data_IF_857266304847
#
_entry.id   IF_857266304847
#
_cell.length_a   1.000
_cell.length_b   1.000
_cell.length_c   1.000
_cell.angle_alpha   90.00
_cell.angle_beta   90.00
_cell.angle_gamma   90.00
#
_symmetry.space_group_name_H-M   'P 1'
#
loop_
_entity.id
_entity.type
_entity.pdbx_description
1 polymer ?
#
# COMPACT_ATOMS: atom_id res chain seq x y z
N UNK A 1 0.55 14.04 22.09
CA UNK A 1 0.76 12.21 22.30
C UNK A 1 0.66 11.62 20.79
N UNK A 2 -0.32 11.80 20.30
CA UNK A 2 -0.69 11.29 18.54
C UNK A 2 0.34 11.94 17.64
N UNK A 3 0.47 12.97 17.82
CA UNK A 3 1.84 13.80 16.94
C UNK A 3 2.84 13.33 17.45
N UNK A 4 3.29 13.23 18.58
CA UNK A 4 4.81 12.47 19.31
C UNK A 4 5.00 11.28 18.61
N UNK A 5 3.82 10.06 18.63
CA UNK A 5 4.08 8.85 18.38
C UNK A 5 4.20 8.75 16.44
N UNK A 6 3.73 10.04 15.93
CA UNK A 6 3.89 10.07 14.35
C UNK A 6 4.94 10.77 13.94
N UNK A 7 5.10 11.71 14.67
CA UNK A 7 7.04 12.38 14.45
C UNK A 7 8.10 11.35 14.65
N UNK A 8 7.54 10.40 15.76
CA UNK A 8 8.89 9.61 16.09
C UNK A 8 8.83 8.32 14.80
N UNK A 9 7.85 8.01 14.60
CA UNK A 9 7.37 6.95 13.84
C UNK A 9 8.12 7.85 12.07
N UNK A 10 8.29 8.72 11.95
CA UNK A 10 8.74 9.23 10.26
C UNK A 10 7.81 9.44 9.28
N UNK A 11 6.45 9.94 10.11
CA UNK A 11 5.47 10.39 9.68
C UNK A 11 4.64 8.47 8.79
N UNK A 12 5.72 7.80 9.18
CA UNK A 12 4.65 6.62 8.34
C UNK A 12 3.47 5.89 9.01
N UNK A 13 3.01 6.21 10.06
CA UNK A 13 1.63 5.62 10.74
C UNK A 13 0.68 5.91 10.23
N UNK A 14 0.01 5.50 10.30
CA UNK A 14 -1.87 6.06 10.31
C UNK A 14 -2.34 5.73 11.24
N UNK A 15 -3.91 5.46 11.50
CA UNK A 15 -4.54 6.00 12.46
C UNK A 15 -4.75 4.14 13.32
N UNK A 16 -4.39 3.18 12.56
CA UNK A 16 -4.40 1.59 13.26
C UNK A 16 -3.25 1.31 13.86
N UNK A 17 -1.77 2.10 13.39
CA UNK A 17 -0.53 1.87 13.84
C UNK A 17 0.09 2.82 15.05
N UNK A 18 -0.67 4.02 14.97
CA UNK A 18 -0.93 4.62 16.17
C UNK A 18 -1.88 4.34 17.22
N UNK A 19 -2.88 3.50 17.26
CA UNK A 19 -3.75 2.61 17.89
C UNK A 19 -2.65 1.38 18.95
N UNK A 20 -2.24 0.85 17.73
CA UNK A 20 -0.93 0.13 17.89
C UNK A 20 -0.12 0.32 19.30
N UNK A 21 0.49 1.51 18.92
CA UNK A 21 1.16 1.70 19.48
C UNK A 21 1.02 2.79 20.95
N UNK A 22 -0.51 3.57 21.20
CA UNK A 22 -0.81 3.91 22.17
C UNK A 22 -1.25 2.67 23.29
N UNK A 23 -1.90 1.32 22.33
CA UNK A 23 -2.21 -0.14 23.15
C UNK A 23 -0.79 -0.33 24.29
N UNK A 24 0.21 -0.25 23.66
CA UNK A 24 1.74 -0.72 23.86
C UNK A 24 2.10 0.22 25.26
N UNK A 25 1.55 1.37 25.11
CA UNK A 25 1.99 2.62 26.20
C UNK A 25 0.91 2.02 27.46
N UNK A 26 -0.01 1.31 27.20
CA UNK A 26 -1.19 1.32 28.53
C UNK A 26 -1.91 1.74 28.00
N UNK A 27 -2.41 2.87 26.51
CA UNK A 27 -3.42 3.87 27.24
C UNK A 27 -4.11 3.13 25.85
N UNK A 28 -5.56 2.86 26.32
CA UNK A 28 -6.61 2.06 25.95
C UNK A 28 -7.77 3.44 24.86
N UNK A 29 -7.24 3.81 23.05
CA UNK A 29 -7.95 4.93 23.03
C UNK A 29 -8.34 3.85 21.86
N UNK A 30 -9.85 4.55 21.18
CA UNK A 30 -10.97 4.26 20.56
C UNK A 30 -10.48 5.14 19.23
N UNK A 31 -10.66 3.99 18.27
CA UNK A 31 -9.78 4.82 16.77
C UNK A 31 -10.52 5.41 16.27
N UNK A 32 -11.91 5.70 16.64
CA UNK A 32 -12.68 6.84 15.58
C UNK A 32 -12.31 7.91 16.27
N UNK A 33 -11.59 7.92 17.79
CA UNK A 33 -10.73 9.05 18.48
C UNK A 33 -9.14 9.54 17.60
N UNK A 34 -8.98 8.47 17.01
CA UNK A 34 -7.26 8.85 16.81
C UNK A 34 -7.80 9.00 15.48
N UNK A 35 -8.63 8.40 14.73
CA UNK A 35 -9.32 8.76 12.86
C UNK A 35 -9.20 10.22 13.28
N UNK A 36 -10.25 10.95 13.76
CA UNK A 36 -10.97 12.15 13.98
C UNK A 36 -9.45 13.35 14.35
N UNK A 37 -9.02 12.75 15.58
CA UNK A 37 -7.72 13.80 16.19
C UNK A 37 -6.76 14.14 14.76
N UNK A 38 -6.19 12.98 13.97
CA UNK A 38 -5.45 12.94 12.70
C UNK A 38 -6.11 13.62 11.98
N UNK A 39 -7.20 13.64 11.44
CA UNK A 39 -8.13 14.43 10.50
C UNK A 39 -7.79 15.80 11.05
N UNK A 40 -8.81 16.30 12.20
CA UNK A 40 -7.89 17.72 12.42
C UNK A 40 -6.37 18.09 12.64
N UNK A 41 -5.73 17.74 12.56
CA UNK A 41 -4.55 17.77 13.16
C UNK A 41 -3.46 17.79 11.54
N UNK A 42 -4.26 17.44 10.04
CA UNK A 42 -3.46 17.06 9.01
C UNK A 42 -2.27 15.66 8.86
N UNK A 43 -2.85 15.00 10.00
CA UNK A 43 -2.25 13.95 10.05
C UNK A 43 -1.73 13.13 9.10
N UNK A 44 -1.28 12.97 7.96
CA UNK A 44 -1.30 11.89 6.79
C UNK A 44 -0.20 10.94 6.52
N UNK A 45 -0.18 9.73 6.64
CA UNK A 45 0.58 8.71 6.63
C UNK A 45 1.29 8.68 5.06
N UNK A 46 2.10 9.43 4.66
CA UNK A 46 3.08 9.86 3.05
C UNK A 46 3.34 8.66 2.24
N UNK A 47 3.95 7.62 3.00
CA UNK A 47 4.35 6.60 2.58
C UNK A 47 3.93 6.11 1.78
N UNK A 48 2.67 5.58 2.15
CA UNK A 48 1.79 4.36 1.41
C UNK A 48 1.06 4.67 0.14
N UNK A 49 0.82 6.24 -0.13
CA UNK A 49 0.07 7.07 -1.09
C UNK A 49 0.45 6.46 -2.82
N UNK A 50 1.74 5.72 -2.67
CA UNK A 50 2.54 5.31 -3.91
C UNK A 50 1.75 4.47 -4.84
N UNK A 51 0.83 4.59 -5.20
CA UNK A 51 -0.09 3.44 -6.13
C UNK A 51 0.85 2.14 -6.30
N UNK A 52 0.31 1.14 -6.15
CA UNK A 52 1.14 -0.05 -6.55
C UNK A 52 0.98 -0.11 -8.06
N UNK A 53 2.18 -0.22 -8.52
CA UNK A 53 1.89 -0.47 -10.23
C UNK A 53 0.72 -0.96 -11.10
N UNK A 54 0.35 -0.12 -11.70
CA UNK A 54 -0.87 -0.29 -12.44
C UNK A 54 -0.42 -1.89 -13.16
N UNK A 55 -1.30 -3.12 -12.92
CA UNK A 55 -1.10 -4.19 -13.55
C UNK A 55 -1.67 -4.25 -15.07
N UNK A 56 -0.62 -3.83 -16.13
CA UNK A 56 -0.72 -3.76 -17.63
C UNK A 56 -0.54 -5.51 -18.58
N UNK A 57 -1.81 -6.27 -17.97
CA UNK A 57 -1.62 -7.02 -18.79
C UNK A 57 -2.44 -6.91 -20.51
N UNK A 58 -1.71 -7.32 -21.39
CA UNK A 58 -2.04 -7.51 -22.51
C UNK A 58 -3.44 -8.17 -23.15
N UNK A 59 -3.98 -7.91 -23.55
CA UNK A 59 -5.52 -7.94 -23.66
C UNK A 59 -5.99 -7.80 -25.68
N UNK A 60 -4.46 -8.45 -26.44
CA UNK A 60 -5.15 -8.42 -27.48
C UNK A 60 -5.39 -9.63 -28.28
N UNK A 61 -5.83 -9.83 -29.60
CA UNK A 61 -6.27 -10.67 -30.39
C UNK A 61 -4.95 -12.00 -30.85
N UNK A 62 -5.21 -13.41 -30.13
CA UNK A 62 -4.24 -14.03 -30.51
C UNK A 62 -4.79 -14.42 -32.36
N UNK A 63 -3.84 -13.79 -32.72
CA UNK A 63 -3.53 -14.25 -34.18
C UNK A 63 -3.46 -16.00 -34.53
N UNK A 64 -3.86 -16.54 -34.58
CA UNK A 64 -4.24 -18.12 -34.67
C UNK A 64 -3.07 -18.32 -36.58
N UNK A 65 -2.00 -18.54 -35.97
CA UNK A 65 -1.03 -19.00 -36.91
C UNK A 65 0.26 -19.24 -36.21
N UNK A 66 0.83 -18.34 -35.59
CA UNK A 66 2.52 -18.21 -34.85
C UNK A 66 2.48 -19.25 -34.05
N UNK A 67 3.76 -19.84 -33.90
CA UNK A 67 3.59 -20.96 -32.87
C UNK A 67 4.52 -21.06 -31.80
N UNK A 68 4.14 -19.49 -31.41
CA UNK A 68 4.76 -19.21 -30.18
C UNK A 68 4.37 -18.17 -29.27
N UNK A 69 4.01 -18.38 -28.20
CA UNK A 69 2.64 -17.01 -27.29
C UNK A 69 4.26 -17.08 -26.24
N UNK A 70 4.27 -15.63 -26.65
CA UNK A 70 4.95 -14.86 -25.28
C UNK A 70 4.44 -14.10 -24.44
N UNK A 71 4.33 -14.11 -23.11
CA UNK A 71 3.34 -12.66 -22.54
C UNK A 71 5.11 -12.06 -21.59
N UNK A 72 4.62 -10.38 -22.19
CA UNK A 72 5.66 -9.44 -22.01
C UNK A 72 5.07 -9.26 -20.24
N UNK A 73 5.72 -9.86 -19.76
CA UNK A 73 5.98 -9.00 -17.86
C UNK A 73 7.52 -8.25 -18.17
N UNK A 74 7.60 -7.74 -17.89
CA UNK A 74 8.68 -6.47 -17.39
C UNK A 74 9.75 -6.99 -17.91
N UNK A 75 10.60 -7.92 -17.70
CA UNK A 75 11.63 -8.98 -17.48
C UNK A 75 11.66 -10.10 -18.20
N UNK A 76 12.15 -9.87 -19.13
CA UNK A 76 12.70 -11.75 -19.34
C UNK A 76 11.42 -12.45 -20.26
N UNK A 77 11.84 -12.33 -21.27
CA UNK A 77 10.78 -13.59 -22.40
C UNK A 77 10.59 -14.74 -22.46
N UNK A 78 10.03 -15.70 -21.16
CA UNK A 78 9.57 -16.92 -21.15
C UNK A 78 8.65 -17.76 -22.23
N UNK A 79 9.21 -19.06 -22.35
CA UNK A 79 8.18 -19.77 -23.34
C UNK A 79 7.13 -20.29 -22.35
N UNK A 80 5.66 -20.73 -22.88
CA UNK A 80 4.93 -21.16 -22.02
C UNK A 80 5.16 -23.02 -22.47
N UNK A 81 5.44 -23.58 -21.69
CA UNK A 81 5.43 -24.84 -21.68
C UNK A 81 4.03 -25.66 -21.57
N UNK A 82 3.81 -26.54 -22.09
CA UNK A 82 2.21 -27.28 -22.04
C UNK A 82 2.96 -28.59 -21.29
#
# INVERSE_FOLDING_TARGET
MIKKIFDENKENYGYHRIQLALKEQGLNVNQKKIRRLMRKLGLKGTKFIRKSRKYNSYKGSVRYGEKNVYIVVSTLQYPIKS
#
